data_IF_218873591423
#
_entry.id   IF_218873591423
#
_cell.length_a   1.000
_cell.length_b   1.000
_cell.length_c   1.000
_cell.angle_alpha   90.00
_cell.angle_beta   90.00
_cell.angle_gamma   90.00
#
_symmetry.space_group_name_H-M   'P 1'
#
loop_
_entity.id
_entity.type
_entity.pdbx_description
1 polymer ?
#
# COMPACT_ATOMS: atom_id res chain seq x y z
N UNK A 1 -8.22 22.55 -20.75
CA UNK A 1 -8.67 21.89 -19.75
C UNK A 1 -9.70 21.09 -19.97
N UNK A 2 -10.44 19.63 -19.80
CA UNK A 2 -11.70 18.96 -20.62
C UNK A 2 -13.27 19.57 -19.72
N UNK A 3 -13.66 20.17 -20.92
CA UNK A 3 -15.11 20.53 -20.39
C UNK A 3 -15.77 19.59 -19.41
N UNK A 4 -15.50 17.99 -19.94
CA UNK A 4 -16.67 16.94 -19.13
C UNK A 4 -15.50 16.84 -17.56
N UNK A 5 -15.01 17.15 -17.42
CA UNK A 5 -14.50 17.06 -15.82
C UNK A 5 -15.02 18.14 -14.51
N UNK A 6 -15.67 17.26 -14.11
CA UNK A 6 -16.03 17.89 -12.75
C UNK A 6 -16.12 19.23 -12.10
N UNK A 7 -16.72 19.64 -11.72
CA UNK A 7 -16.44 21.23 -11.28
C UNK A 7 -15.78 21.16 -9.98
N UNK A 8 -16.49 19.80 -9.11
CA UNK A 8 -15.59 20.10 -7.77
C UNK A 8 -14.07 19.72 -8.13
N UNK A 9 -13.63 18.66 -9.06
CA UNK A 9 -12.70 18.02 -9.37
C UNK A 9 -11.29 19.33 -9.89
N UNK A 10 -12.25 20.30 -10.67
CA UNK A 10 -11.19 21.28 -11.38
C UNK A 10 -10.96 22.49 -9.78
N UNK A 11 -11.60 22.25 -8.57
CA UNK A 11 -11.21 23.23 -7.90
C UNK A 11 -10.37 22.47 -6.65
N UNK A 12 -10.43 21.35 -6.31
CA UNK A 12 -9.19 20.30 -5.39
C UNK A 12 -7.97 21.30 -5.70
N UNK A 13 -6.90 21.82 -5.18
CA UNK A 13 -6.10 21.20 -4.51
C UNK A 13 -5.19 20.15 -4.17
N UNK A 14 -4.76 19.79 -4.98
CA UNK A 14 -3.78 18.22 -5.20
C UNK A 14 -2.70 18.58 -3.53
N UNK A 15 -2.53 17.11 -2.84
CA UNK A 15 -1.66 16.44 -2.22
C UNK A 15 0.14 17.54 -2.83
N UNK A 16 0.24 17.98 -1.97
CA UNK A 16 1.85 18.39 -2.20
C UNK A 16 2.79 17.55 -1.79
N UNK A 17 3.45 16.60 -2.20
CA UNK A 17 4.69 15.76 -0.97
C UNK A 17 5.58 16.91 -0.77
N UNK A 18 6.18 16.12 0.43
CA UNK A 18 7.29 16.90 1.31
C UNK A 18 8.60 17.05 -0.05
N UNK A 19 9.47 17.47 0.18
CA UNK A 19 10.92 17.28 -0.53
C UNK A 19 11.67 16.85 -0.19
N UNK A 20 11.96 16.39 -1.88
CA UNK A 20 13.19 15.32 -1.81
C UNK A 20 14.05 15.33 -2.88
N UNK A 21 15.49 15.75 -2.17
CA UNK A 21 16.57 15.95 -2.87
C UNK A 21 17.01 14.74 -3.94
N UNK A 22 17.34 15.04 -5.14
CA UNK A 22 17.71 13.77 -5.83
C UNK A 22 19.26 13.50 -6.14
N UNK A 23 20.25 14.53 -5.63
CA UNK A 23 21.61 14.46 -6.32
C UNK A 23 22.37 14.76 -5.77
N UNK A 24 22.22 14.00 -4.37
CA UNK A 24 23.20 14.41 -2.58
C UNK A 24 22.97 13.17 -1.92
N UNK A 25 23.99 12.59 -1.71
CA UNK A 25 23.65 11.50 -0.29
C UNK A 25 23.26 12.38 0.99
N UNK A 26 22.60 11.82 1.56
CA UNK A 26 21.76 12.49 2.83
C UNK A 26 21.56 11.00 3.56
N UNK A 27 21.00 11.40 5.00
CA UNK A 27 20.63 10.38 5.78
C UNK A 27 18.83 10.70 5.89
N UNK A 28 17.94 10.26 4.92
CA UNK A 28 16.86 10.00 4.85
C UNK A 28 15.68 10.11 5.78
N UNK A 29 15.40 10.97 6.71
CA UNK A 29 14.26 11.09 7.58
C UNK A 29 13.08 11.86 7.44
N UNK A 30 12.79 12.10 5.88
CA UNK A 30 11.55 12.55 5.71
C UNK A 30 10.18 12.21 5.39
N UNK A 31 10.02 11.20 5.55
CA UNK A 31 8.93 10.02 4.55
C UNK A 31 9.03 8.89 5.89
N UNK A 32 9.17 8.87 7.33
CA UNK A 32 8.72 7.32 8.33
C UNK A 32 9.27 6.04 7.85
N UNK A 33 10.31 6.30 6.57
CA UNK A 33 10.56 4.98 6.03
C UNK A 33 11.50 4.07 7.33
N UNK A 34 11.29 2.95 7.59
CA UNK A 34 12.01 2.02 8.01
C UNK A 34 13.62 1.63 7.82
N UNK A 35 14.23 1.83 8.86
CA UNK A 35 15.62 1.77 8.06
C UNK A 35 16.27 0.78 7.74
N UNK A 36 15.60 -0.55 8.18
CA UNK A 36 16.05 -1.60 8.01
C UNK A 36 15.54 -2.21 6.74
N UNK A 37 16.09 -2.95 5.97
CA UNK A 37 15.69 -4.31 4.95
C UNK A 37 14.31 -4.65 5.64
N UNK A 38 13.38 -4.94 4.56
CA UNK A 38 12.57 -6.22 4.95
C UNK A 38 12.88 -7.43 4.99
N UNK A 39 12.04 -8.12 5.95
CA UNK A 39 12.26 -10.07 6.27
C UNK A 39 12.98 -10.06 5.63
N UNK A 40 14.14 -10.99 5.82
CA UNK A 40 14.53 -11.78 4.41
C UNK A 40 13.27 -13.04 4.42
N UNK A 41 12.79 -13.28 5.33
CA UNK A 41 11.22 -14.38 5.10
C UNK A 41 10.15 -14.15 3.71
N UNK A 42 9.73 -12.42 4.14
CA UNK A 42 9.11 -12.04 2.91
C UNK A 42 9.61 -11.35 1.69
N UNK A 43 11.18 -11.37 1.71
CA UNK A 43 12.04 -11.39 0.64
C UNK A 43 11.82 -12.44 -0.22
N UNK A 44 12.19 -14.33 0.20
CA UNK A 44 12.19 -15.31 -0.03
C UNK A 44 10.42 -15.62 -0.24
N UNK A 45 9.48 -15.29 0.59
CA UNK A 45 7.88 -15.58 -0.31
C UNK A 45 7.77 -14.77 -1.54
N UNK A 46 7.86 -13.29 -1.47
CA UNK A 46 8.30 -12.83 -2.50
C UNK A 46 8.19 -13.28 -4.20
N UNK A 47 9.47 -13.45 -4.18
CA UNK A 47 10.41 -14.25 -4.94
C UNK A 47 10.13 -15.68 -5.63
N UNK A 48 9.54 -16.34 -4.46
CA UNK A 48 8.65 -17.53 -4.69
C UNK A 48 7.38 -17.17 -5.92
N UNK A 49 7.19 -16.15 -5.21
CA UNK A 49 5.43 -15.88 -6.21
C UNK A 49 5.49 -15.72 -7.38
N UNK A 50 6.86 -15.16 -7.50
CA UNK A 50 7.29 -14.82 -9.54
C UNK A 50 7.23 -15.89 -10.58
N UNK A 51 6.95 -17.31 -10.26
CA UNK A 51 6.32 -18.02 -10.85
C UNK A 51 5.45 -18.05 -11.63
N UNK A 52 4.48 -17.17 -11.04
CA UNK A 52 3.23 -17.63 -10.78
C UNK A 52 2.29 -15.74 -11.68
N UNK A 53 2.83 -15.32 -12.25
CA UNK A 53 2.59 -13.93 -12.02
C UNK A 53 1.64 -13.87 -13.32
N UNK A 54 1.43 -14.85 -13.95
CA UNK A 54 0.67 -14.61 -15.10
C UNK A 54 -0.67 -15.31 -14.50
N UNK A 55 -1.50 -15.28 -13.31
CA UNK A 55 -2.21 -15.89 -12.70
C UNK A 55 -2.97 -14.56 -11.90
N UNK A 56 -4.02 -14.31 -12.07
CA UNK A 56 -4.47 -13.08 -11.07
C UNK A 56 -4.66 -13.90 -9.42
N UNK A 57 -4.20 -13.49 -8.41
CA UNK A 57 -3.82 -13.39 -7.06
C UNK A 57 -5.68 -13.53 -6.80
N UNK A 58 -5.29 -14.71 -5.46
CA UNK A 58 -6.85 -14.53 -4.62
C UNK A 58 -6.92 -13.22 -4.33
N UNK A 59 -8.33 -12.89 -4.68
CA UNK A 59 -9.08 -11.36 -4.38
C UNK A 59 -9.39 -10.88 -3.54
N UNK A 60 -9.78 -11.95 -2.51
CA UNK A 60 -10.00 -11.98 -0.84
C UNK A 60 -8.80 -11.76 -0.27
N UNK A 61 -7.92 -11.96 -0.48
CA UNK A 61 -6.49 -12.25 0.39
C UNK A 61 -6.29 -12.74 1.35
N UNK A 62 -7.02 -14.02 1.64
CA UNK A 62 -7.78 -15.28 2.22
C UNK A 62 -6.73 -15.56 3.67
N UNK A 63 -5.83 -15.92 3.12
CA UNK A 63 -4.70 -16.33 3.94
C UNK A 63 -3.70 -15.34 4.45
N UNK A 64 -4.20 -14.16 4.30
CA UNK A 64 -3.62 -13.32 5.40
C UNK A 64 -4.59 -12.58 5.96
N UNK A 65 -5.70 -12.33 5.65
CA UNK A 65 -6.96 -12.22 6.44
C UNK A 65 -6.74 -13.27 7.65
N UNK A 66 -6.95 -14.36 7.58
CA UNK A 66 -6.96 -15.65 8.92
C UNK A 66 -6.06 -15.58 9.35
N UNK A 67 -4.63 -15.19 8.95
CA UNK A 67 -3.78 -14.91 10.03
C UNK A 67 -3.66 -13.68 10.76
N UNK A 68 -4.03 -12.81 10.34
CA UNK A 68 -4.15 -11.10 10.96
C UNK A 68 -5.68 -11.34 12.13
N UNK A 69 -6.58 -11.93 11.55
CA UNK A 69 -7.38 -12.35 12.48
C UNK A 69 -6.73 -12.72 14.03
N UNK A 70 -6.54 -13.98 13.71
CA UNK A 70 -5.37 -15.10 14.63
C UNK A 70 -4.80 -13.96 15.45
N UNK A 71 -3.85 -13.13 14.90
CA UNK A 71 -2.69 -12.36 15.49
C UNK A 71 -3.70 -11.45 16.05
N UNK A 72 -4.23 -10.58 15.44
CA UNK A 72 -4.90 -8.86 16.86
C UNK A 72 -6.15 -9.74 16.94
N UNK A 73 -6.45 -11.26 17.25
CA UNK A 73 -7.70 -11.78 18.03
C UNK A 73 -9.00 -10.95 17.67
N UNK A 74 -9.25 -10.88 15.73
CA UNK A 74 -10.47 -10.24 16.35
C UNK A 74 -10.97 -11.17 14.99
N UNK A 75 -12.60 -11.41 14.76
CA UNK A 75 -13.30 -12.11 13.84
C UNK A 75 -13.04 -11.46 12.33
N UNK A 76 -12.64 -12.33 11.59
CA UNK A 76 -12.27 -12.42 10.28
C UNK A 76 -13.23 -11.04 9.30
N UNK A 77 -14.44 -11.14 9.69
CA UNK A 77 -14.83 -10.16 9.09
C UNK A 77 -15.23 -8.60 9.58
N UNK A 78 -14.31 -8.45 10.63
CA UNK A 78 -13.62 -7.09 11.22
C UNK A 78 -12.54 -6.52 10.33
N UNK A 79 -12.13 -7.82 9.24
CA UNK A 79 -10.92 -7.35 8.78
C UNK A 79 -10.96 -7.08 7.23
N UNK A 80 -10.69 -5.66 6.25
CA UNK A 80 -10.48 -6.02 5.09
C UNK A 80 -8.96 -5.58 4.58
N UNK A 81 -8.51 -5.88 3.40
CA UNK A 81 -7.34 -5.74 2.98
C UNK A 81 -7.58 -4.14 1.71
N UNK A 82 -6.29 -3.27 1.70
CA UNK A 82 -6.45 -2.18 0.57
C UNK A 82 -4.60 -2.24 0.02
N UNK A 83 -4.77 -1.81 -0.81
CA UNK A 83 -2.90 -1.58 -1.24
C UNK A 83 -2.69 -0.47 -0.84
N UNK A 84 -2.13 -0.61 0.07
CA UNK A 84 -1.88 0.88 1.41
C UNK A 84 -3.44 1.37 1.78
N UNK A 85 -3.25 2.29 3.06
CA UNK A 85 -4.01 2.56 3.75
C UNK A 85 -4.50 3.90 3.16
N UNK A 86 -4.33 4.46 1.87
CA UNK A 86 -4.84 5.46 1.17
C UNK A 86 -5.96 5.04 0.84
N UNK A 87 -5.86 3.32 -0.19
CA UNK A 87 -7.19 2.97 -0.85
C UNK A 87 -8.61 2.73 0.40
N UNK A 88 -7.85 2.48 1.55
CA UNK A 88 -8.48 2.26 2.66
C UNK A 88 -9.48 3.09 3.08
N UNK A 89 -9.00 4.52 3.18
CA UNK A 89 -9.41 5.86 3.28
C UNK A 89 -10.14 6.39 2.22
N UNK A 90 -9.94 5.89 0.69
CA UNK A 90 -10.27 6.18 -0.03
C UNK A 90 -11.74 5.37 -0.28
N UNK A 91 -11.81 4.43 0.40
CA UNK A 91 -13.70 3.46 0.31
C UNK A 91 -14.73 4.06 1.02
N UNK A 92 -14.16 4.81 2.51
CA UNK A 92 -14.54 5.30 3.70
C UNK A 92 -15.29 6.76 2.49
#
# INVERSE_FOLDING_TARGET
MSRFADYNIKKITPYVPGEQPRKQRYIKLNTNENPYPPSPKAIAAAISETYKYNLYPDPECSVLTEKLAEQFSVRIENIFVGNGSDEVLAFI
#
